data_IF_496099995462
#
_entry.id   IF_496099995462
#
_cell.length_a   1.000
_cell.length_b   1.000
_cell.length_c   1.000
_cell.angle_alpha   90.00
_cell.angle_beta   90.00
_cell.angle_gamma   90.00
#
_symmetry.space_group_name_H-M   'P 1'
#
loop_
_entity.id
_entity.type
_entity.pdbx_description
1 polymer ?
#
# COMPACT_ATOMS: atom_id res chain seq x y z
N UNK A 1 24.75 -16.70 -38.91
CA UNK A 1 24.78 -15.65 -37.76
C UNK A 1 24.20 -15.59 -36.44
N UNK A 2 24.88 -15.44 -35.56
CA UNK A 2 24.81 -15.93 -34.20
C UNK A 2 23.54 -14.97 -33.28
N UNK A 3 22.83 -15.65 -32.49
CA UNK A 3 21.77 -15.02 -31.93
C UNK A 3 22.72 -14.28 -30.87
N UNK A 4 21.80 -13.19 -30.16
CA UNK A 4 22.51 -12.53 -29.28
C UNK A 4 21.22 -12.76 -28.32
N UNK A 5 21.39 -14.26 -27.29
CA UNK A 5 21.05 -14.34 -26.12
C UNK A 5 21.27 -12.93 -25.12
N UNK A 6 20.23 -12.04 -25.09
CA UNK A 6 20.78 -11.21 -24.40
C UNK A 6 20.14 -12.27 -22.62
N UNK A 7 20.91 -12.42 -22.02
CA UNK A 7 21.03 -12.78 -20.61
C UNK A 7 20.09 -11.79 -19.92
N UNK A 8 18.71 -11.86 -19.73
CA UNK A 8 18.45 -11.22 -18.29
C UNK A 8 19.02 -11.13 -17.22
N UNK A 9 19.33 -9.48 -16.57
CA UNK A 9 20.19 -9.39 -15.78
C UNK A 9 19.39 -9.89 -14.12
N UNK A 10 20.01 -11.20 -13.39
CA UNK A 10 19.20 -11.42 -12.13
C UNK A 10 19.30 -10.39 -11.06
N UNK A 11 20.05 -9.78 -11.37
CA UNK A 11 19.78 -8.43 -10.07
C UNK A 11 18.19 -7.73 -10.14
N UNK A 12 17.52 -7.83 -11.30
CA UNK A 12 16.86 -7.10 -11.63
C UNK A 12 15.08 -8.25 -11.43
N UNK A 13 15.72 -9.67 -11.27
CA UNK A 13 14.44 -9.85 -11.28
C UNK A 13 14.40 -10.35 -9.26
N UNK A 14 15.80 -9.69 -8.40
CA UNK A 14 15.68 -10.17 -7.34
C UNK A 14 15.05 -8.98 -7.06
N UNK A 15 15.55 -7.78 -7.25
CA UNK A 15 14.79 -6.46 -6.77
C UNK A 15 13.16 -6.56 -6.82
N UNK A 16 12.52 -6.62 -8.00
CA UNK A 16 11.29 -6.71 -8.20
C UNK A 16 10.45 -7.76 -6.68
N UNK A 17 11.12 -8.88 -6.39
CA UNK A 17 10.63 -9.87 -5.42
C UNK A 17 10.87 -9.40 -4.26
N UNK A 18 11.73 -8.70 -4.05
CA UNK A 18 11.81 -8.19 -2.82
C UNK A 18 11.09 -6.80 -2.60
N UNK A 19 11.18 -6.00 -3.23
CA UNK A 19 9.82 -4.78 -3.65
C UNK A 19 8.30 -5.28 -3.64
N UNK A 20 8.29 -6.55 -3.78
CA UNK A 20 6.86 -7.24 -4.01
C UNK A 20 6.23 -7.65 -2.84
N UNK A 21 7.10 -8.33 -2.10
CA UNK A 21 7.25 -9.21 -0.67
C UNK A 21 7.00 -7.74 0.62
N UNK A 22 7.83 -6.57 0.42
CA UNK A 22 8.17 -5.29 0.80
C UNK A 22 6.42 -4.69 1.09
N UNK A 23 6.29 -4.40 -0.44
CA UNK A 23 4.59 -3.77 -0.77
C UNK A 23 4.03 -4.73 0.08
N UNK A 24 3.61 -6.03 -0.05
CA UNK A 24 2.86 -6.69 0.42
C UNK A 24 2.97 -6.44 1.84
N UNK A 25 4.05 -6.79 2.39
CA UNK A 25 4.24 -6.70 3.64
C UNK A 25 3.67 -5.62 4.69
N UNK A 26 4.00 -4.42 3.93
CA UNK A 26 3.00 -2.71 3.91
C UNK A 26 2.27 -2.78 4.12
N UNK A 27 1.11 -3.38 2.89
CA UNK A 27 -0.43 -3.48 2.64
C UNK A 27 -0.83 -4.20 3.70
N UNK A 28 0.02 -5.01 4.40
CA UNK A 28 -1.05 -5.62 5.59
C UNK A 28 -0.54 -5.09 6.81
N UNK A 29 0.51 -4.13 7.27
CA UNK A 29 0.91 -3.45 7.90
C UNK A 29 -0.25 -2.54 8.42
N UNK A 30 -0.59 -1.38 7.20
CA UNK A 30 -1.90 -1.10 7.35
C UNK A 30 -2.96 -1.19 7.32
N UNK A 31 -3.17 -2.51 7.43
CA UNK A 31 -4.33 -3.07 7.49
C UNK A 31 -5.01 -3.48 9.16
N UNK A 32 -3.53 -4.17 9.50
CA UNK A 32 -3.22 -4.37 10.92
C UNK A 32 -3.75 -3.17 11.83
N UNK A 33 -2.81 -1.86 11.37
CA UNK A 33 -3.08 -1.02 12.16
C UNK A 33 -4.38 -0.34 12.59
N UNK A 34 -5.05 -0.49 11.06
CA UNK A 34 -6.45 -0.26 10.60
C UNK A 34 -7.41 -0.95 11.72
N UNK A 35 -7.15 -1.92 11.25
CA UNK A 35 -8.42 -2.73 12.04
C UNK A 35 -8.30 -2.82 13.86
N UNK A 36 -6.95 -2.56 14.42
CA UNK A 36 -6.22 -2.20 15.52
C UNK A 36 -7.15 -1.10 16.24
N UNK A 37 -7.05 0.05 15.23
CA UNK A 37 -7.54 1.17 15.10
C UNK A 37 -9.21 1.20 15.97
N UNK A 38 -9.63 0.89 14.72
CA UNK A 38 -11.06 0.60 14.57
C UNK A 38 -11.72 0.14 16.00
N UNK A 39 -10.94 -1.64 16.58
CA UNK A 39 -10.98 -2.34 17.88
C UNK A 39 -10.78 -0.89 19.03
N UNK A 40 -10.02 -0.15 18.49
CA UNK A 40 -9.73 0.54 20.12
C UNK A 40 -10.81 1.80 20.00
N UNK A 41 -11.70 1.79 19.35
CA UNK A 41 -12.70 2.95 19.57
C UNK A 41 -13.37 3.91 18.11
N UNK A 42 -12.23 3.24 16.92
CA UNK A 42 -13.03 4.22 15.85
C UNK A 42 -14.02 3.29 15.19
N UNK A 43 -14.36 2.61 15.48
CA UNK A 43 -15.59 1.55 15.16
C UNK A 43 -16.58 2.64 15.40
N UNK A 44 -16.94 3.61 16.50
CA UNK A 44 -18.14 3.76 16.76
C UNK A 44 -17.93 5.14 16.52
N UNK A 45 -17.30 5.80 15.30
CA UNK A 45 -16.89 7.19 14.42
C UNK A 45 -17.82 7.16 13.64
N UNK A 46 -19.23 7.71 13.05
CA UNK A 46 -19.42 7.49 11.68
C UNK A 46 -19.50 6.96 11.10
N UNK A 47 -19.08 8.04 9.83
CA UNK A 47 -18.17 7.48 8.57
C UNK A 47 -16.85 6.74 8.71
N UNK A 48 -16.18 7.22 9.52
CA UNK A 48 -14.94 6.76 9.92
C UNK A 48 -14.38 5.80 10.03
N UNK A 49 -15.56 4.70 10.86
CA UNK A 49 -15.58 3.34 11.81
C UNK A 49 -15.60 2.37 10.46
N UNK A 50 -16.61 2.30 9.39
CA UNK A 50 -16.93 1.95 8.52
C UNK A 50 -15.45 2.01 7.59
N UNK A 51 -15.16 3.34 7.38
CA UNK A 51 -14.36 3.55 6.43
C UNK A 51 -12.73 2.84 6.99
N UNK A 52 -12.47 2.58 7.99
CA UNK A 52 -11.60 1.93 9.08
C UNK A 52 -11.44 0.27 8.60
N UNK A 53 -12.59 -0.03 8.31
CA UNK A 53 -12.34 -1.53 8.61
C UNK A 53 -12.84 -1.78 6.83
N UNK A 54 -12.90 -1.28 5.99
CA UNK A 54 -13.08 -1.06 4.98
C UNK A 54 -11.73 -1.26 4.32
N UNK A 55 -11.23 -0.41 4.91
CA UNK A 55 -9.19 -0.07 4.45
C UNK A 55 -8.59 -1.28 5.23
N UNK A 56 -9.11 -2.01 6.14
CA UNK A 56 -8.44 -2.61 6.54
C UNK A 56 -8.57 -4.47 5.45
N UNK A 57 -9.73 -4.46 5.08
CA UNK A 57 -10.12 -5.27 4.16
C UNK A 57 -9.51 -5.39 2.71
N UNK A 58 -9.31 -3.89 2.40
CA UNK A 58 -8.76 -3.90 1.14
C UNK A 58 -7.14 -4.00 1.33
N UNK A 59 -6.47 -3.61 2.37
CA UNK A 59 -5.46 -3.89 2.08
C UNK A 59 -4.86 -4.92 2.40
N UNK A 60 -5.13 -5.64 2.97
CA UNK A 60 -5.18 -7.66 3.30
C UNK A 60 -5.55 -8.27 1.81
N UNK A 61 -6.82 -7.42 1.28
CA UNK A 61 -6.82 -8.29 0.29
C UNK A 61 -5.76 -7.32 -1.35
N UNK A 62 -5.47 -6.34 -0.89
CA UNK A 62 -4.42 -5.85 -1.75
C UNK A 62 -3.00 -6.53 -1.71
N UNK A 63 -2.49 -7.24 -0.10
CA UNK A 63 -1.20 -7.63 0.24
C UNK A 63 -1.37 -9.29 -0.56
N UNK A 64 -2.42 -9.95 -0.49
CA UNK A 64 -2.83 -10.84 -1.20
C UNK A 64 -2.83 -10.94 -2.38
N UNK A 65 -3.85 -9.81 -3.11
CA UNK A 65 -3.93 -9.93 -4.74
C UNK A 65 -2.06 -9.56 -5.41
N UNK A 66 -1.83 -8.88 -4.39
CA UNK A 66 -0.18 -8.36 -4.91
C UNK A 66 0.55 -9.82 -4.71
N UNK A 67 0.75 -10.65 -3.96
CA UNK A 67 1.32 -11.87 -3.55
C UNK A 67 1.20 -13.07 -5.21
N UNK A 68 -0.13 -13.02 -5.25
CA UNK A 68 -0.72 -13.94 -6.16
C UNK A 68 -0.93 -13.52 -7.48
N UNK A 69 -0.53 -12.31 -7.57
CA UNK A 69 -0.48 -11.85 -9.30
C UNK A 69 0.12 -12.60 -10.28
N UNK A 70 -0.30 -12.75 -11.03
CA UNK A 70 0.98 -13.16 -12.31
C UNK A 70 1.71 -12.41 -12.68
N UNK A 71 3.03 -12.16 -13.31
CA UNK A 71 4.06 -11.46 -13.35
C UNK A 71 3.07 -10.49 -14.64
N UNK A 72 2.26 -10.25 -15.58
CA UNK A 72 1.64 -9.29 -16.09
C UNK A 72 0.37 -7.88 -15.48
N UNK A 73 -0.25 -9.09 -14.13
CA UNK A 73 -0.47 -8.16 -13.40
C UNK A 73 0.00 -7.51 -12.50
N UNK A 74 0.81 -7.75 -12.02
CA UNK A 74 1.85 -7.19 -10.72
C UNK A 74 1.71 -5.44 -10.99
N UNK A 75 2.24 -5.01 -12.55
CA UNK A 75 2.03 -3.68 -12.58
C UNK A 75 0.77 -2.68 -11.78
N UNK A 76 -0.69 -3.31 -12.01
CA UNK A 76 -1.70 -2.71 -11.91
C UNK A 76 -2.11 -3.02 -10.55
N UNK A 77 -1.64 -4.68 -10.25
CA UNK A 77 -1.70 -4.45 -8.41
C UNK A 77 -0.91 -3.64 -7.80
N UNK A 78 -0.08 -3.02 -8.39
CA UNK A 78 0.99 -2.57 -7.20
C UNK A 78 0.87 -1.02 -7.68
N UNK A 79 0.11 -0.52 -8.92
CA UNK A 79 -0.34 0.43 -8.82
C UNK A 79 -1.42 0.90 -7.89
N UNK A 80 -2.54 -0.23 -7.97
CA UNK A 80 -3.84 -0.23 -6.99
C UNK A 80 -3.50 -0.01 -5.44
N UNK A 81 -2.53 -0.92 -5.22
CA UNK A 81 -1.61 -0.63 -4.09
C UNK A 81 -1.03 0.62 -3.31
N UNK A 82 -0.54 1.41 -5.00
CA UNK A 82 0.16 2.31 -4.21
C UNK A 82 -1.03 3.49 -4.16
N UNK A 83 -2.05 3.76 -4.97
CA UNK A 83 -2.98 4.70 -5.09
C UNK A 83 -3.79 4.55 -3.80
N UNK A 84 -3.98 2.99 -3.14
CA UNK A 84 -5.01 2.95 -1.82
C UNK A 84 -3.98 3.58 -0.13
N UNK A 85 -2.52 3.11 -0.51
CA UNK A 85 -1.68 3.80 0.52
C UNK A 85 -1.43 5.32 0.62
N UNK A 86 -1.41 5.99 -0.92
CA UNK A 86 -1.95 6.96 -0.50
C UNK A 86 -2.90 7.79 -0.61
N UNK A 87 -4.10 7.42 -0.84
CA UNK A 87 -5.66 7.63 -0.38
C UNK A 87 -5.80 7.37 1.26
N UNK A 88 -5.35 6.82 2.32
CA UNK A 88 -5.00 6.54 3.47
C UNK A 88 -3.88 7.36 4.12
N UNK A 89 -3.35 7.57 3.41
CA UNK A 89 -2.25 8.72 3.73
C UNK A 89 -2.73 10.35 3.76
N UNK A 90 -3.67 10.54 2.47
CA UNK A 90 -4.24 11.79 2.38
C UNK A 90 -5.65 11.99 3.48
N UNK A 91 -6.07 10.75 3.82
CA UNK A 91 -7.11 10.34 4.80
C UNK A 91 -6.65 10.99 6.10
N UNK A 92 -5.51 10.44 6.35
CA UNK A 92 -4.87 10.62 8.21
C UNK A 92 -4.49 11.90 7.98
N UNK A 93 -3.72 12.79 6.93
CA UNK A 93 -3.40 14.89 6.66
C UNK A 93 -4.65 15.21 7.10
N UNK A 94 -5.56 14.93 6.23
CA UNK A 94 -6.79 15.62 6.22
C UNK A 94 -7.14 15.92 7.48
N UNK A 95 -7.79 14.76 7.95
CA UNK A 95 -8.26 14.45 9.29
C UNK A 95 -7.53 15.29 10.48
N UNK A 96 -5.86 15.15 10.50
CA UNK A 96 -5.62 16.07 11.38
C UNK A 96 -5.35 17.55 10.71
N UNK A 97 -5.59 18.04 9.74
CA UNK A 97 -5.19 19.53 9.28
C UNK A 97 -6.68 20.04 9.35
N UNK A 98 -7.76 19.81 8.41
CA UNK A 98 -9.13 20.34 8.07
C UNK A 98 -10.08 19.42 8.75
N UNK A 99 -9.62 18.13 8.84
CA UNK A 99 -11.12 17.03 9.48
C UNK A 99 -11.42 16.39 8.29
N UNK A 100 -12.36 15.23 8.58
CA UNK A 100 -12.59 14.78 7.68
C UNK A 100 -14.20 14.08 8.57
N UNK A 101 -15.51 14.40 7.57
CA UNK A 101 -17.05 14.05 7.77
C UNK A 101 -17.15 14.46 9.77
N UNK A 102 -15.91 15.76 10.04
CA UNK A 102 -16.96 15.94 11.51
C UNK A 102 -16.11 15.22 12.34
N UNK A 103 -14.85 14.56 11.66
CA UNK A 103 -13.84 14.23 12.72
C UNK A 103 -12.50 14.66 12.28
N UNK A 104 -12.16 14.88 13.81
CA UNK A 104 -10.43 16.08 13.69
C UNK A 104 -9.47 15.13 14.42
N UNK A 105 -8.40 14.55 13.96
CA UNK A 105 -7.28 13.34 14.75
C UNK A 105 -6.39 14.49 14.97
N UNK A 106 -5.53 13.77 16.08
CA UNK A 106 -4.31 14.96 16.30
C UNK A 106 -2.99 13.66 16.34
N UNK A 107 -2.04 14.78 16.32
CA UNK A 107 -0.55 14.00 16.02
C UNK A 107 -0.54 13.13 16.95
N UNK A 108 -1.13 13.34 18.17
CA UNK A 108 -0.86 12.54 19.33
C UNK A 108 -1.62 11.26 19.18
N UNK A 109 -2.45 11.27 18.42
CA UNK A 109 -3.27 9.59 18.40
C UNK A 109 -2.29 8.94 18.67
N UNK A 110 -2.84 7.70 18.98
CA UNK A 110 -2.44 6.17 18.98
C UNK A 110 -2.05 5.71 17.62
N UNK A 111 -0.88 4.97 17.58
CA UNK A 111 -0.09 5.08 16.14
C UNK A 111 -0.70 5.89 14.70
N UNK A 112 -0.33 7.19 15.35
CA UNK A 112 -0.39 8.49 14.27
C UNK A 112 0.83 8.72 13.22
N UNK A 113 2.11 8.07 13.94
CA UNK A 113 3.34 8.08 13.77
C UNK A 113 4.02 7.14 12.68
N UNK A 114 3.12 5.81 13.16
CA UNK A 114 3.36 4.60 12.57
C UNK A 114 2.56 4.60 11.28
N UNK A 115 1.19 4.86 11.31
CA UNK A 115 0.13 4.99 10.19
C UNK A 115 0.96 6.14 9.07
N UNK A 116 1.39 6.85 9.71
CA UNK A 116 2.10 7.92 8.51
C UNK A 116 3.93 7.16 7.73
N UNK A 117 4.54 6.36 9.00
CA UNK A 117 5.72 5.93 7.99
C UNK A 117 5.09 4.65 7.26
N UNK A 118 4.36 4.09 7.66
CA UNK A 118 3.94 2.62 6.77
C UNK A 118 3.27 3.43 5.59
N UNK A 119 2.63 4.09 5.55
CA UNK A 119 1.72 4.65 4.43
C UNK A 119 2.71 5.39 3.15
N UNK A 120 3.87 6.28 3.73
CA UNK A 120 4.59 6.70 3.06
C UNK A 120 5.86 5.91 2.25
N UNK A 121 5.84 4.80 3.49
CA UNK A 121 6.72 3.70 2.57
C UNK A 121 6.08 2.89 1.99
N UNK A 122 4.61 2.53 1.78
CA UNK A 122 3.81 1.97 1.16
C UNK A 122 3.96 2.22 -0.41
N UNK A 123 3.25 3.75 -0.20
CA UNK A 123 3.38 4.31 -1.65
C UNK A 123 4.64 4.32 -2.30
N UNK A 124 5.67 5.17 -1.78
CA UNK A 124 6.83 4.85 -1.95
C UNK A 124 7.85 4.02 -2.86
N UNK A 125 7.46 2.50 -1.78
CA UNK A 125 7.71 1.11 -2.16
C UNK A 125 6.84 0.43 -3.59
N UNK A 126 5.05 0.63 -3.74
CA UNK A 126 4.80 0.09 -4.34
C UNK A 126 4.79 1.19 -6.13
N UNK A 127 4.72 2.62 -5.71
CA UNK A 127 5.04 2.92 -6.69
C UNK A 127 6.49 3.03 -7.70
N UNK A 128 7.45 2.46 -6.96
CA UNK A 128 8.84 1.73 -7.88
C UNK A 128 8.45 0.65 -8.31
N UNK A 129 7.89 -0.57 -7.48
CA UNK A 129 7.51 -1.68 -7.56
C UNK A 129 6.38 -1.48 -9.39
N UNK A 130 5.69 -0.60 -9.38
CA UNK A 130 4.61 -0.83 -10.26
C UNK A 130 5.30 0.37 -11.66
N UNK A 131 6.45 1.34 -11.45
CA UNK A 131 7.12 1.89 -13.12
C UNK A 131 8.04 0.85 -13.06
N UNK A 132 9.09 -0.19 -12.49
CA UNK A 132 9.67 -1.06 -12.79
C UNK A 132 9.10 -2.08 -13.62
N UNK A 133 8.10 -2.55 -12.76
CA UNK A 133 7.63 -3.46 -13.78
C UNK A 133 6.69 -3.04 -15.21
N UNK A 134 6.05 -2.14 -15.30
CA UNK A 134 5.63 -1.36 -16.64
C UNK A 134 6.68 -1.88 -17.31
N UNK A 135 7.71 -0.89 -17.51
CA UNK A 135 8.62 -1.04 -18.05
C UNK A 135 9.23 -2.15 -18.69
N UNK A 136 9.08 -3.47 -18.34
CA UNK A 136 9.39 -4.68 -18.25
C UNK A 136 8.19 -5.38 -19.12
N UNK A 137 6.84 -4.95 -19.20
CA UNK A 137 5.78 -5.71 -19.73
C UNK A 137 6.06 -4.84 -21.03
N UNK A 138 6.54 -3.89 -21.42
CA UNK A 138 6.57 -3.10 -22.82
C UNK A 138 7.55 -3.60 -23.56
N UNK A 139 8.80 -3.97 -22.65
CA UNK A 139 9.51 -4.63 -23.88
C UNK A 139 8.88 -6.19 -23.98
#
# INVERSE_FOLDING_TARGET
MSGRTATRTPRTGTAIAVLRLAGAALLAAIAVIHVHLWQQGYSGIDVIGPAFLVQSVLGFGGALLLLGAPPRLVPWAAALGAAFAAGSLAALLLSTTVGLFGFVETTLATLWWESFWVEAAAVVVLLVLAVLTARRAGR
#
